data_IF_352752060338
#
_entry.id   IF_352752060338
#
_cell.length_a   1.000
_cell.length_b   1.000
_cell.length_c   1.000
_cell.angle_alpha   90.00
_cell.angle_beta   90.00
_cell.angle_gamma   90.00
#
_symmetry.space_group_name_H-M   'P 1'
#
loop_
_entity.id
_entity.type
_entity.pdbx_description
1 polymer ?
#
# COMPACT_ATOMS: atom_id res chain seq x y z
N UNK A 1 10.91 7.65 13.98
CA UNK A 1 10.38 6.25 12.53
C UNK A 1 10.13 6.82 11.22
N UNK A 2 10.41 7.15 10.12
CA UNK A 2 9.65 7.42 8.96
C UNK A 2 8.64 5.95 8.45
N UNK A 3 7.94 6.64 7.83
CA UNK A 3 6.94 6.12 6.99
C UNK A 3 6.76 6.35 5.37
N UNK A 4 6.86 5.07 4.57
CA UNK A 4 6.41 5.52 3.03
C UNK A 4 5.35 4.75 2.98
N UNK A 5 4.35 5.46 2.37
CA UNK A 5 2.74 5.13 1.88
C UNK A 5 2.98 5.26 0.11
N UNK A 6 2.41 3.58 -0.42
CA UNK A 6 3.17 3.65 -1.99
C UNK A 6 1.33 3.85 -2.13
N UNK A 7 1.31 4.57 -2.81
CA UNK A 7 0.09 4.38 -3.98
C UNK A 7 -0.22 3.45 -5.21
N UNK A 8 -1.70 3.29 -5.39
CA UNK A 8 -1.75 2.45 -6.85
C UNK A 8 -0.98 3.48 -7.28
N UNK A 9 -0.18 2.39 -8.60
CA UNK A 9 -0.14 2.88 -9.93
C UNK A 9 -1.42 3.66 -10.65
N UNK A 10 -1.30 4.70 -11.00
CA UNK A 10 -2.10 5.93 -11.68
C UNK A 10 -2.84 6.35 -11.05
N UNK A 11 -2.85 6.18 -9.28
CA UNK A 11 -4.15 6.94 -8.18
C UNK A 11 -3.48 8.68 -8.36
N UNK A 12 -4.31 9.64 -8.27
CA UNK A 12 -3.98 10.81 -8.31
C UNK A 12 -3.98 11.49 -6.73
N UNK A 13 -2.56 11.76 -6.43
CA UNK A 13 -2.96 12.70 -4.64
C UNK A 13 -3.10 14.21 -5.07
N UNK A 14 -3.92 14.20 -5.79
CA UNK A 14 -4.26 15.41 -6.48
C UNK A 14 -5.80 15.84 -5.83
N UNK A 15 -6.10 17.56 -5.15
CA UNK A 15 -7.24 17.74 -4.80
C UNK A 15 -8.43 18.71 -6.55
N UNK A 16 -7.32 17.95 -7.42
CA UNK A 16 -8.50 17.99 -8.60
C UNK A 16 -9.15 16.91 -8.78
N UNK A 17 -8.66 16.20 -8.45
CA UNK A 17 -9.74 14.33 -9.55
C UNK A 17 -9.13 13.33 -8.13
N UNK A 18 -9.12 13.32 -7.59
CA UNK A 18 -8.61 12.79 -6.19
C UNK A 18 -8.52 11.13 -6.44
N UNK A 19 -8.31 10.21 -6.54
CA UNK A 19 -8.37 8.89 -6.32
C UNK A 19 -9.14 8.77 -4.85
N UNK A 20 -9.64 7.87 -4.75
CA UNK A 20 -10.27 7.51 -3.08
C UNK A 20 -9.72 6.85 -2.56
N UNK A 21 -8.36 6.08 -2.59
CA UNK A 21 -7.19 5.84 -1.57
C UNK A 21 -6.40 7.36 -1.38
N UNK A 22 -6.49 7.84 -2.27
CA UNK A 22 -5.39 9.32 -2.31
C UNK A 22 -6.34 10.15 -1.15
N UNK A 23 -7.67 10.34 -1.42
CA UNK A 23 -8.73 10.90 -0.36
C UNK A 23 -8.85 10.15 0.78
N UNK A 24 -8.57 9.21 1.48
CA UNK A 24 -8.40 8.28 2.72
C UNK A 24 -6.81 8.76 2.92
N UNK A 25 -6.20 8.60 2.48
CA UNK A 25 -4.82 8.78 3.13
C UNK A 25 -4.57 10.46 3.56
N UNK A 26 -5.61 10.96 2.55
CA UNK A 26 -5.20 12.44 2.74
C UNK A 26 -6.09 13.41 4.16
N UNK A 27 -7.17 12.29 4.54
CA UNK A 27 -7.60 12.76 5.51
C UNK A 27 -7.05 12.06 6.54
N UNK A 28 -6.50 10.58 6.16
CA UNK A 28 -5.72 10.10 7.74
C UNK A 28 -4.30 11.26 8.19
N UNK A 29 -3.69 11.43 7.11
CA UNK A 29 -2.38 12.32 7.55
C UNK A 29 -2.81 13.83 7.72
N UNK A 30 -3.73 14.14 7.68
CA UNK A 30 -4.43 15.22 8.66
C UNK A 30 -4.60 15.02 10.39
N UNK A 31 -4.71 14.23 10.74
CA UNK A 31 -5.01 14.02 12.39
C UNK A 31 -4.16 12.70 12.48
N UNK A 32 -2.98 13.16 11.67
CA UNK A 32 -2.17 11.56 11.89
C UNK A 32 -0.85 12.62 12.76
N UNK A 33 -0.44 11.71 13.89
CA UNK A 33 0.58 12.49 14.97
C UNK A 33 2.13 12.08 14.24
N UNK A 34 2.24 11.49 12.72
CA UNK A 34 2.99 10.69 11.90
C UNK A 34 2.95 11.86 10.98
N UNK A 35 2.43 12.52 10.41
CA UNK A 35 2.19 13.08 9.17
C UNK A 35 3.52 13.59 8.85
N UNK A 36 4.38 14.21 9.49
CA UNK A 36 5.48 14.89 9.31
C UNK A 36 7.11 13.98 8.89
N UNK A 37 6.60 13.10 9.73
CA UNK A 37 7.35 11.68 9.19
C UNK A 37 7.23 10.76 8.06
N UNK A 38 5.63 11.06 7.56
CA UNK A 38 5.20 10.35 5.97
C UNK A 38 5.36 10.68 4.57
N UNK A 39 6.31 9.92 3.97
CA UNK A 39 6.23 10.39 2.61
C UNK A 39 5.29 9.68 1.66
N UNK A 40 4.39 10.61 0.65
CA UNK A 40 3.21 9.38 0.26
C UNK A 40 4.19 9.70 -1.06
N UNK A 41 4.04 7.95 -1.75
CA UNK A 41 4.64 8.12 -3.38
C UNK A 41 3.50 7.75 -4.00
N UNK A 42 3.88 8.03 -5.23
CA UNK A 42 2.61 8.26 -6.63
C UNK A 42 3.23 8.11 -7.61
N UNK A 43 2.26 8.16 -8.58
CA UNK A 43 2.63 8.91 -9.83
C UNK A 43 1.27 9.30 -10.49
N UNK A 44 1.26 10.64 -10.70
CA UNK A 44 0.52 11.55 -11.21
C UNK A 44 0.66 12.54 -12.40
N UNK A 45 -0.21 12.82 -12.54
CA UNK A 45 -0.50 13.66 -14.24
C UNK A 45 -0.71 15.42 -13.62
N UNK A 46 -1.25 15.44 -12.37
CA UNK A 46 -1.72 16.40 -11.71
C UNK A 46 -0.60 17.43 -11.13
N UNK A 47 -0.46 18.87 -11.64
CA UNK A 47 0.01 19.68 -11.11
C UNK A 47 0.14 19.89 -9.84
N UNK A 48 -0.94 20.31 -9.03
CA UNK A 48 -1.37 20.45 -8.30
C UNK A 48 -1.74 18.90 -6.90
N UNK A 49 -1.02 19.16 -6.01
CA UNK A 49 -0.73 17.98 -4.91
C UNK A 49 -1.46 18.34 -3.45
N UNK A 50 -1.90 17.69 -2.87
CA UNK A 50 -2.31 17.82 -1.44
C UNK A 50 -1.36 18.00 -0.51
N UNK A 51 -1.32 18.94 0.26
CA UNK A 51 -0.64 19.96 1.19
C UNK A 51 0.25 18.96 2.19
N UNK A 52 1.02 18.25 1.42
CA UNK A 52 1.54 16.47 2.14
C UNK A 52 2.95 16.35 1.64
N UNK A 53 4.30 15.89 2.24
CA UNK A 53 5.46 15.11 1.52
C UNK A 53 5.17 14.37 0.57
N UNK A 54 5.22 14.44 -0.90
CA UNK A 54 4.82 13.86 -1.72
C UNK A 54 6.39 13.21 -2.78
N UNK A 55 6.27 12.53 -3.19
CA UNK A 55 7.30 12.36 -4.03
C UNK A 55 6.54 11.32 -5.78
N UNK A 56 6.95 12.39 -6.63
CA UNK A 56 6.11 11.56 -7.80
C UNK A 56 7.18 10.60 -8.59
N UNK A 57 6.62 8.86 -9.27
CA UNK A 57 7.77 8.24 -9.20
C UNK A 57 7.71 8.60 -10.96
N UNK A 58 8.85 8.84 -11.34
CA UNK A 58 9.64 8.56 -12.85
C UNK A 58 9.23 7.31 -13.18
N UNK A 59 8.10 7.40 -14.73
CA UNK A 59 7.63 6.17 -15.27
C UNK A 59 8.97 6.80 -16.34
N UNK A 60 9.84 5.60 -16.15
CA UNK A 60 10.71 5.17 -17.67
C UNK A 60 10.06 5.36 -19.03
N UNK A 61 10.26 5.77 -20.04
CA UNK A 61 9.35 5.18 -21.30
C UNK A 61 10.17 3.66 -21.69
N UNK A 62 10.93 2.80 -21.43
CA UNK A 62 11.41 1.89 -21.61
C UNK A 62 9.94 1.07 -22.01
N UNK A 63 9.94 0.05 -23.20
CA UNK A 63 8.91 -0.99 -23.58
C UNK A 63 8.65 -2.03 -22.66
N UNK A 64 9.75 -2.58 -22.28
CA UNK A 64 10.13 -4.05 -21.80
C UNK A 64 9.37 -4.89 -20.81
N UNK A 65 8.85 -4.20 -19.98
CA UNK A 65 8.20 -4.14 -18.68
C UNK A 65 6.51 -3.52 -18.85
N UNK A 66 6.09 -4.12 -17.64
CA UNK A 66 4.36 -3.41 -17.87
C UNK A 66 4.89 -2.01 -16.87
N UNK A 67 3.92 -1.23 -16.98
CA UNK A 67 4.11 -0.23 -16.35
C UNK A 67 3.61 -0.04 -15.03
N UNK A 68 3.06 -1.14 -14.49
CA UNK A 68 3.03 -1.11 -12.83
C UNK A 68 4.51 -1.57 -12.40
N UNK A 69 4.91 -2.32 -12.80
CA UNK A 69 6.34 -3.31 -12.34
C UNK A 69 7.58 -2.36 -12.61
N UNK A 70 7.45 -1.14 -13.38
CA UNK A 70 8.61 -0.29 -14.16
C UNK A 70 8.02 1.02 -12.43
N UNK A 71 7.03 0.93 -12.01
CA UNK A 71 6.61 1.99 -11.00
C UNK A 71 7.05 1.56 -9.25
N UNK A 72 6.74 0.37 -9.06
CA UNK A 72 7.43 -0.68 -8.19
C UNK A 72 8.91 -0.43 -8.45
N UNK A 73 9.26 -1.27 -9.70
CA UNK A 73 11.17 -0.99 -9.62
C UNK A 73 11.46 0.24 -9.08
N UNK A 74 10.93 1.81 -9.56
CA UNK A 74 11.41 2.99 -9.36
C UNK A 74 11.35 3.56 -7.63
N UNK A 75 9.96 2.90 -7.34
CA UNK A 75 10.11 2.75 -5.69
C UNK A 75 10.97 2.44 -5.25
N UNK A 76 11.15 1.09 -5.28
CA UNK A 76 11.85 0.36 -4.75
C UNK A 76 13.86 0.89 -4.90
N UNK A 77 14.40 1.75 -6.14
CA UNK A 77 15.08 2.39 -6.05
C UNK A 77 15.31 3.78 -4.86
N UNK A 78 14.30 4.46 -4.69
CA UNK A 78 14.19 5.45 -4.41
C UNK A 78 14.61 4.95 -2.55
N UNK A 79 13.57 3.81 -2.17
CA UNK A 79 13.68 3.54 -1.20
C UNK A 79 14.77 2.86 -0.69
N UNK A 80 15.91 2.11 -1.37
CA UNK A 80 17.12 1.67 -1.28
C UNK A 80 18.19 3.21 -0.32
N UNK A 81 18.01 4.06 -0.61
CA UNK A 81 18.54 5.33 -0.57
C UNK A 81 17.95 6.38 0.76
N UNK A 82 16.83 5.65 0.99
CA UNK A 82 15.81 6.36 2.47
C UNK A 82 15.75 5.59 3.62
N UNK A 83 15.91 5.99 5.17
CA UNK A 83 15.77 5.32 6.16
C UNK A 83 14.58 4.83 6.62
N UNK A 84 13.20 5.03 5.74
CA UNK A 84 12.24 4.94 6.29
C UNK A 84 12.51 3.11 6.68
N UNK A 85 11.16 3.13 7.62
CA UNK A 85 11.76 1.58 8.41
C UNK A 85 10.03 1.07 8.19
N UNK A 86 9.12 1.74 7.59
CA UNK A 86 7.66 1.02 7.75
C UNK A 86 7.35 1.65 5.72
N UNK A 87 6.80 0.69 4.95
CA UNK A 87 6.54 0.78 3.63
C UNK A 87 4.92 0.46 3.90
N UNK A 88 4.02 1.38 3.64
CA UNK A 88 2.52 0.63 3.83
C UNK A 88 2.03 1.01 2.06
N UNK A 89 1.08 -0.22 1.55
CA UNK A 89 0.84 -0.46 0.00
C UNK A 89 -0.98 -0.51 0.32
N UNK A 90 -1.34 0.13 -0.74
CA UNK A 90 -2.70 0.48 -0.56
C UNK A 90 -3.10 -0.37 -1.84
N UNK A 91 -4.16 -1.41 -1.87
CA UNK A 91 -5.04 -1.89 -2.81
C UNK A 91 -4.14 -2.79 -3.98
N UNK A 92 -3.02 -3.15 -3.74
CA UNK A 92 -2.11 -3.71 -4.66
C UNK A 92 -1.05 -4.55 -3.66
N UNK A 93 -1.86 -5.84 -3.43
CA UNK A 93 -0.54 -6.86 -2.31
C UNK A 93 0.19 -7.71 -3.29
N UNK A 94 -0.09 -7.18 -5.00
CA UNK A 94 1.33 -8.39 -6.09
C UNK A 94 2.72 -7.34 -5.85
N UNK A 95 2.57 -5.73 -5.30
CA UNK A 95 3.82 -5.13 -5.06
C UNK A 95 4.32 -5.65 -4.25
N UNK A 96 4.02 -6.61 -2.67
CA UNK A 96 4.46 -7.04 -1.41
C UNK A 96 5.80 -8.14 -1.89
N UNK A 97 5.30 -8.82 -2.82
CA UNK A 97 6.29 -9.78 -3.25
C UNK A 97 7.80 -8.96 -3.77
N UNK A 98 7.50 -8.22 -4.58
CA UNK A 98 9.16 -7.18 -4.54
C UNK A 98 9.70 -6.55 -4.01
N UNK A 99 8.83 -6.37 -3.59
CA UNK A 99 9.32 -5.43 -2.30
C UNK A 99 10.20 -5.55 -1.22
N UNK A 100 9.45 -6.98 -0.72
CA UNK A 100 10.13 -8.05 0.46
C UNK A 100 11.81 -8.45 -0.44
N UNK A 101 11.34 -9.12 -1.26
CA UNK A 101 12.30 -8.93 -2.13
C UNK A 101 13.85 -8.39 -2.38
N UNK A 102 14.03 -7.24 -2.41
CA UNK A 102 14.82 -5.99 -2.43
C UNK A 102 14.89 -5.24 -1.45
N UNK A 103 13.93 -5.10 -0.43
CA UNK A 103 13.98 -4.33 0.54
C UNK A 103 14.00 -5.20 1.94
N UNK A 104 14.76 -5.90 2.05
CA UNK A 104 14.57 -7.01 3.38
C UNK A 104 14.53 -6.28 4.75
N UNK A 105 15.05 -5.12 5.17
CA UNK A 105 15.18 -4.53 6.31
C UNK A 105 13.87 -3.77 6.41
N UNK A 106 12.93 -3.86 5.62
CA UNK A 106 11.83 -2.87 6.19
C UNK A 106 10.68 -3.65 6.64
N UNK A 107 9.81 -3.16 6.93
CA UNK A 107 8.69 -3.78 7.64
C UNK A 107 7.27 -3.48 6.59
N UNK A 108 6.62 -4.13 6.09
CA UNK A 108 5.19 -3.49 5.24
C UNK A 108 3.97 -4.47 5.77
N UNK A 109 3.54 -2.83 5.62
CA UNK A 109 1.93 -3.40 6.04
C UNK A 109 1.26 -2.69 4.40
N UNK A 110 0.07 -4.21 4.41
CA UNK A 110 -0.60 -3.85 3.24
C UNK A 110 -2.41 -3.28 3.67
N UNK A 111 -2.81 -2.29 3.10
CA UNK A 111 -4.15 -1.94 3.55
C UNK A 111 -4.78 -2.37 2.47
N UNK A 112 -6.50 -3.38 2.55
CA UNK A 112 -7.43 -3.78 1.76
C UNK A 112 -8.43 -2.69 1.79
N UNK A 113 -8.61 -1.97 0.71
CA UNK A 113 -10.15 -1.28 0.75
C UNK A 113 -11.05 -2.08 -0.24
N UNK A 114 -10.69 -2.67 -0.74
CA UNK A 114 -11.54 -3.97 -1.99
C UNK A 114 -11.75 -4.81 -1.39
N UNK A 115 -12.55 -5.72 -1.46
CA UNK A 115 -12.46 -7.25 -1.23
C UNK A 115 -11.10 -8.38 -1.99
N UNK A 116 -10.00 -8.68 -1.07
CA UNK A 116 -8.79 -9.07 -1.14
C UNK A 116 -8.77 -10.31 -1.78
N UNK A 117 -10.01 -10.86 -2.07
CA UNK A 117 -10.00 -11.81 -3.33
C UNK A 117 -10.37 -11.80 -4.65
N UNK A 118 -10.66 -10.26 -5.11
CA UNK A 118 -10.37 -10.18 -6.50
C UNK A 118 -9.20 -9.34 -7.19
N UNK A 119 -7.96 -9.66 -6.02
CA UNK A 119 -6.85 -9.04 -6.06
C UNK A 119 -5.43 -9.74 -6.63
N UNK A 120 -5.00 -9.79 -7.55
CA UNK A 120 -3.41 -10.35 -7.89
C UNK A 120 -2.72 -9.59 -6.57
N UNK A 121 -2.15 -10.80 -5.97
CA UNK A 121 -1.52 -11.18 -4.99
C UNK A 121 -1.89 -11.82 -3.66
N UNK A 122 -3.73 -11.61 -3.59
CA UNK A 122 -4.11 -12.14 -2.18
C UNK A 122 -5.35 -12.78 -2.78
N UNK A 123 -5.56 -13.63 -4.19
CA UNK A 123 -6.70 -14.42 -5.07
C UNK A 123 -6.32 -15.99 -4.41
N UNK A 124 -5.21 -16.49 -4.53
CA UNK A 124 -5.10 -17.40 -3.59
C UNK A 124 -4.75 -17.67 -2.37
N UNK A 125 -4.57 -18.92 -1.55
CA UNK A 125 -4.36 -18.86 -0.28
C UNK A 125 -3.07 -19.44 -0.40
N UNK A 126 -2.38 -19.42 -0.88
CA UNK A 126 -0.98 -19.54 -1.00
C UNK A 126 -0.38 -17.83 -1.50
N UNK A 127 -0.87 -16.99 -2.01
CA UNK A 127 -0.51 -15.80 -1.93
C UNK A 127 -0.83 -15.14 -0.59
N UNK A 128 -2.26 -15.24 0.15
CA UNK A 128 -2.46 -14.65 1.07
C UNK A 128 -1.47 -15.10 2.68
N UNK A 129 -0.89 -16.70 2.42
CA UNK A 129 -0.24 -17.15 3.08
C UNK A 129 1.22 -16.33 3.50
N UNK A 130 1.28 -16.10 2.04
CA UNK A 130 2.80 -15.07 1.62
C UNK A 130 2.70 -14.10 2.18
N UNK A 131 1.44 -13.05 2.12
CA UNK A 131 1.13 -11.91 2.80
C UNK A 131 1.46 -11.71 4.59
N UNK A 132 0.42 -13.18 5.09
CA UNK A 132 0.72 -13.19 6.54
C UNK A 132 2.08 -13.65 7.26
N UNK A 133 2.94 -14.17 5.83
CA UNK A 133 4.38 -14.35 6.43
C UNK A 133 5.44 -12.93 6.32
N UNK A 134 5.19 -12.51 5.42
CA UNK A 134 5.88 -11.30 5.45
C UNK A 134 5.67 -10.04 5.42
N UNK A 135 4.34 -9.71 5.74
CA UNK A 135 3.77 -8.18 6.33
C UNK A 135 3.74 -8.29 7.99
N UNK A 136 4.21 -7.43 8.49
CA UNK A 136 4.30 -6.80 9.77
C UNK A 136 2.70 -6.41 10.06
N UNK A 137 1.61 -5.62 9.35
CA UNK A 137 0.59 -5.75 9.69
C UNK A 137 -0.04 -5.76 8.33
N UNK A 138 -1.31 -6.77 8.51
CA UNK A 138 -2.05 -6.40 7.23
C UNK A 138 -3.89 -5.83 7.58
N UNK A 139 -4.08 -4.77 7.20
CA UNK A 139 -5.21 -4.11 7.18
C UNK A 139 -6.33 -4.25 6.02
N UNK A 140 -7.78 -3.79 7.23
CA UNK A 140 -8.76 -4.20 6.01
C UNK A 140 -9.80 -3.19 6.70
N UNK A 141 -10.68 -2.22 6.03
CA UNK A 141 -11.50 -1.50 5.81
C UNK A 141 -12.83 -2.03 6.23
N UNK A 142 -13.03 -3.19 6.78
CA UNK A 142 -14.03 -4.07 7.46
C UNK A 142 -14.01 -5.40 7.92
N UNK A 143 -14.93 -5.89 8.94
CA UNK A 143 -14.75 -7.09 9.05
C UNK A 143 -15.64 -8.18 7.82
N UNK A 144 -16.13 -8.03 6.82
CA UNK A 144 -15.99 -8.06 5.45
C UNK A 144 -14.82 -8.81 4.84
N UNK A 145 -14.56 -7.52 4.66
CA UNK A 145 -13.15 -8.35 4.02
C UNK A 145 -12.11 -8.89 4.21
N UNK A 146 -11.88 -8.57 5.80
CA UNK A 146 -11.07 -9.35 6.74
C UNK A 146 -11.55 -11.04 6.77
N UNK A 147 -12.58 -11.52 6.83
CA UNK A 147 -13.20 -12.73 6.46
C UNK A 147 -12.78 -12.98 5.54
N UNK A 148 -12.78 -12.48 4.02
CA UNK A 148 -12.94 -12.69 2.46
C UNK A 148 -11.77 -13.46 2.45
N UNK A 149 -10.00 -12.50 2.94
CA UNK A 149 -9.27 -12.38 3.00
C UNK A 149 -8.84 -13.96 3.76
N UNK A 150 -9.54 -14.33 5.19
CA UNK A 150 -9.41 -15.54 5.66
C UNK A 150 -10.02 -17.19 5.22
N UNK A 151 -10.94 -16.51 3.85
CA UNK A 151 -11.63 -17.71 3.30
C UNK A 151 -10.77 -18.91 2.96
N UNK A 152 -11.38 -19.96 3.24
CA UNK A 152 -10.65 -21.44 3.21
C UNK A 152 -9.20 -21.61 3.42
N UNK A 153 -8.68 -20.67 4.49
CA UNK A 153 -7.70 -21.11 5.48
C UNK A 153 -7.19 -21.46 6.51
N UNK A 154 -6.85 -22.63 6.77
CA UNK A 154 -6.71 -23.20 7.86
C UNK A 154 -6.00 -22.31 8.85
N UNK A 155 -6.69 -22.41 10.06
CA UNK A 155 -6.22 -21.82 10.95
C UNK A 155 -4.98 -21.75 11.40
N UNK A 156 -3.78 -23.00 11.51
CA UNK A 156 -2.65 -23.13 11.89
C UNK A 156 -2.08 -22.12 11.07
N UNK A 157 -2.72 -21.27 10.12
CA UNK A 157 -1.41 -20.40 9.23
C UNK A 157 -2.19 -19.05 9.56
N UNK A 158 -3.02 -18.95 10.59
CA UNK A 158 -3.82 -17.44 10.59
C UNK A 158 -2.81 -16.97 12.11
N UNK A 159 -1.97 -15.89 11.99
CA UNK A 159 -1.36 -14.82 12.70
C UNK A 159 -2.69 -13.86 12.60
N UNK A 160 -3.16 -13.84 14.07
CA UNK A 160 -4.77 -12.94 14.07
C UNK A 160 -3.84 -11.43 14.92
N UNK A 161 -2.73 -11.55 15.25
CA UNK A 161 -2.39 -10.53 15.62
C UNK A 161 -2.08 -9.43 14.67
N UNK A 162 -1.76 -10.07 13.53
CA UNK A 162 -1.39 -9.13 11.91
C UNK A 162 -2.41 -8.33 11.27
N UNK A 163 -3.60 -9.19 11.92
CA UNK A 163 -5.15 -8.79 10.67
C UNK A 163 -5.55 -7.80 12.11
N UNK A 164 -5.35 -6.51 11.40
CA UNK A 164 -6.02 -5.35 11.95
C UNK A 164 -7.61 -5.06 10.86
N UNK A 165 -8.50 -4.46 11.57
CA UNK A 165 -10.10 -3.74 10.61
C UNK A 165 -9.70 -1.99 11.28
N UNK A 166 -10.01 -1.49 10.28
CA UNK A 166 -10.26 0.22 10.56
C UNK A 166 -10.84 0.19 9.82
N UNK A 167 -12.24 0.88 10.24
CA UNK A 167 -13.55 1.15 9.40
C UNK A 167 -12.80 2.83 9.22
N UNK A 168 -13.35 2.66 7.67
CA UNK A 168 -12.95 4.08 6.70
C UNK A 168 -14.72 4.73 7.72
N UNK A 169 -13.56 6.08 7.60
CA UNK A 169 -15.01 7.32 8.38
C UNK A 169 -14.54 8.35 7.48
N UNK A 170 -15.72 9.01 7.10
CA UNK A 170 -15.80 10.04 5.72
C UNK A 170 -16.31 11.22 6.90
N UNK A 171 -15.70 12.31 6.63
CA UNK A 171 -15.69 13.76 7.48
C UNK A 171 -17.67 13.87 6.57
N UNK A 172 -18.37 14.48 7.86
CA UNK A 172 -19.63 14.79 7.50
C UNK A 172 -19.27 16.70 7.19
#
# INVERSE_FOLDING_TARGET
MKISILLPYKENFSPDYPGAVSLFIKDTLEISKYKDKTTVFGSTEYKKIFKFKYVNIPLSKFKLQSSSAKYVSQFIKLQKKNDTKIIEVHNRPNYIKNLVSKLNNKSFVIYFHNDPLTMTGSKTIGERQFLLKNCFKIIFNSNWSKKRFLEDMHSRFINSEKLIVIYQSAKK
#
